data_IF_989724878821
#
_entry.id   IF_989724878821
#
_cell.length_a   1.000
_cell.length_b   1.000
_cell.length_c   1.000
_cell.angle_alpha   90.00
_cell.angle_beta   90.00
_cell.angle_gamma   90.00
#
_symmetry.space_group_name_H-M   'P 1'
#
loop_
_entity.id
_entity.type
_entity.pdbx_description
1 polymer ?
#
# COMPACT_ATOMS: atom_id res chain seq x y z
N UNK A 1 -6.63 20.51 8.94
CA UNK A 1 -7.87 21.18 9.65
C UNK A 1 -8.82 21.23 8.37
N UNK A 2 -10.04 20.45 8.10
CA UNK A 2 -10.62 20.72 7.53
C UNK A 2 -11.34 21.87 7.14
N UNK A 3 -11.75 22.87 6.22
CA UNK A 3 -12.39 23.84 5.93
C UNK A 3 -14.17 23.23 5.03
N UNK A 4 -14.77 22.80 5.69
CA UNK A 4 -16.04 22.57 5.39
C UNK A 4 -16.95 23.59 4.45
N UNK A 5 -16.54 25.12 4.67
CA UNK A 5 -17.10 25.88 3.86
C UNK A 5 -16.57 26.09 2.30
N UNK A 6 -15.37 25.27 2.09
CA UNK A 6 -14.56 25.63 1.25
C UNK A 6 -14.28 23.99 0.13
N UNK A 7 -14.49 22.89 0.99
CA UNK A 7 -14.71 21.56 0.40
C UNK A 7 -12.87 21.31 0.18
N UNK A 8 -12.00 21.89 1.12
CA UNK A 8 -10.83 21.58 0.75
C UNK A 8 -10.28 21.43 2.20
N UNK A 9 -8.44 20.94 2.24
CA UNK A 9 -7.57 20.44 3.13
C UNK A 9 -7.14 22.35 3.76
N UNK A 10 -7.52 22.47 4.94
CA UNK A 10 -6.33 24.22 5.08
C UNK A 10 -4.78 23.57 5.46
N UNK A 11 -4.80 22.54 5.04
CA UNK A 11 -3.01 22.16 4.79
C UNK A 11 -3.19 21.00 3.29
N UNK A 12 -1.61 21.04 3.06
CA UNK A 12 -0.82 19.91 2.17
C UNK A 12 -1.77 18.50 2.51
N UNK A 13 -2.57 17.55 1.18
CA UNK A 13 -2.77 16.36 1.31
C UNK A 13 -1.41 15.48 1.38
N UNK A 14 -1.36 14.84 2.39
CA UNK A 14 0.19 13.51 2.58
C UNK A 14 -0.07 12.77 1.52
N UNK A 15 -1.20 12.87 0.62
CA UNK A 15 -1.11 11.98 -0.89
C UNK A 15 -1.32 12.70 -1.91
N UNK A 16 -0.57 14.02 -2.14
CA UNK A 16 -0.46 14.97 -2.92
C UNK A 16 0.95 15.03 -3.85
N UNK A 17 1.73 13.79 -3.77
CA UNK A 17 3.01 12.83 -4.07
C UNK A 17 2.46 11.58 -5.09
N UNK A 18 1.68 11.33 -4.91
CA UNK A 18 0.74 10.24 -5.64
C UNK A 18 -0.10 11.02 -6.63
N UNK A 19 -0.48 12.01 -7.16
CA UNK A 19 -0.97 12.09 -7.74
C UNK A 19 -0.59 14.02 -7.93
N UNK A 20 0.22 13.87 -8.53
CA UNK A 20 0.66 15.20 -9.30
C UNK A 20 0.07 16.30 -10.21
N UNK A 21 -1.32 15.67 -11.04
CA UNK A 21 -2.10 16.57 -11.64
C UNK A 21 -3.05 17.44 -10.77
N UNK A 22 -3.28 16.79 -9.74
CA UNK A 22 -4.85 17.34 -8.62
C UNK A 22 -3.58 18.51 -7.79
N UNK A 23 -4.72 19.40 -7.12
CA UNK A 23 -3.96 20.39 -6.38
C UNK A 23 -3.81 19.47 -5.60
N UNK A 24 -2.76 20.02 -4.52
CA UNK A 24 -2.39 19.16 -2.95
C UNK A 24 -3.44 20.18 -1.87
N UNK A 25 -4.44 20.59 -2.48
CA UNK A 25 -5.83 21.04 -1.49
C UNK A 25 -7.26 19.78 -1.35
N UNK A 26 -7.14 19.03 -2.52
CA UNK A 26 -8.43 18.32 -2.93
C UNK A 26 -8.22 17.36 -1.89
N UNK A 27 -9.91 17.24 -1.48
CA UNK A 27 -10.28 16.24 -0.82
C UNK A 27 -11.50 15.30 -1.29
N UNK A 28 -11.22 14.48 -1.96
CA UNK A 28 -11.97 12.84 -2.08
C UNK A 28 -12.59 13.48 -3.60
N UNK A 29 -11.03 14.06 -4.34
CA UNK A 29 -11.13 14.12 -6.37
C UNK A 29 -12.23 15.47 -6.20
N UNK A 30 -13.12 15.76 -5.55
CA UNK A 30 -13.82 16.83 -5.76
C UNK A 30 -15.46 16.55 -5.67
N UNK A 31 -15.40 14.86 -5.05
CA UNK A 31 -17.02 14.68 -4.45
C UNK A 31 -16.88 13.77 -3.21
N UNK A 32 -17.88 15.14 -2.48
CA UNK A 32 -18.03 14.32 -0.86
C UNK A 32 -19.88 14.19 -0.39
N UNK A 33 -20.51 13.89 -2.15
CA UNK A 33 -21.87 13.70 -1.68
C UNK A 33 -22.47 12.21 -1.94
N UNK A 34 -22.03 11.23 -2.64
CA UNK A 34 -22.16 10.16 -3.01
C UNK A 34 -21.42 8.66 -2.61
N UNK A 35 -22.42 8.20 -2.17
CA UNK A 35 -23.43 7.34 -1.55
C UNK A 35 -23.09 6.43 -0.36
N UNK A 36 -24.51 6.27 0.34
CA UNK A 36 -24.64 5.01 1.10
C UNK A 36 -25.94 4.13 0.57
N UNK A 37 -25.15 3.29 0.00
CA UNK A 37 -26.56 2.11 -0.97
C UNK A 37 -25.01 0.44 -0.89
N UNK A 38 -25.66 -0.39 -1.02
CA UNK A 38 -25.46 -1.58 -0.57
C UNK A 38 -24.85 -2.33 -1.96
N UNK A 39 -23.71 -3.31 -1.95
CA UNK A 39 -22.63 -3.72 -2.85
C UNK A 39 -21.59 -2.91 -3.57
N UNK A 40 -20.73 -2.71 -3.53
CA UNK A 40 -19.69 -3.12 -2.69
C UNK A 40 -18.12 -3.06 -3.27
N UNK A 41 -16.95 -2.08 -3.28
CA UNK A 41 -15.99 -1.89 -2.92
C UNK A 41 -15.10 -2.00 -2.05
N UNK A 42 -14.61 -3.05 -1.45
CA UNK A 42 -13.81 -3.46 -0.18
C UNK A 42 -12.18 -4.13 0.18
N UNK A 43 -12.13 -3.62 0.92
CA UNK A 43 -11.22 -5.34 1.59
C UNK A 43 -11.62 -6.11 2.27
N UNK A 44 -11.77 -7.13 1.65
CA UNK A 44 -12.43 -7.95 1.83
C UNK A 44 -11.50 -9.30 2.21
N UNK A 45 -11.66 -9.97 3.74
CA UNK A 45 -10.62 -11.10 3.84
C UNK A 45 -11.40 -12.42 3.89
N UNK A 46 -11.03 -13.59 2.94
CA UNK A 46 -11.67 -14.91 3.03
C UNK A 46 -10.91 -15.53 3.53
N UNK A 47 -11.75 -16.41 4.38
CA UNK A 47 -11.86 -17.82 5.46
C UNK A 47 -12.24 -18.94 5.06
N UNK A 48 -12.06 -20.08 4.47
CA UNK A 48 -13.07 -20.73 4.12
C UNK A 48 -14.24 -20.67 3.29
N UNK A 49 -15.66 -20.66 3.85
CA UNK A 49 -16.67 -20.19 3.81
C UNK A 49 -16.91 -18.70 3.95
N UNK A 50 -16.45 -18.11 4.80
CA UNK A 50 -16.87 -16.88 5.38
C UNK A 50 -15.75 -15.98 5.00
N UNK A 51 -16.32 -14.69 4.54
CA UNK A 51 -15.91 -13.55 3.82
C UNK A 51 -16.12 -12.35 5.56
N UNK A 52 -15.03 -11.62 5.43
CA UNK A 52 -14.77 -10.46 6.27
C UNK A 52 -14.43 -9.22 5.50
N UNK A 53 -15.16 -7.91 5.72
CA UNK A 53 -14.73 -6.87 5.23
C UNK A 53 -14.48 -6.01 6.05
N UNK A 54 -12.87 -4.99 5.87
CA UNK A 54 -12.47 -4.26 6.74
C UNK A 54 -13.05 -3.40 6.40
N UNK A 55 -13.51 -1.96 7.82
CA UNK A 55 -13.94 -0.69 7.20
C UNK A 55 -13.90 0.23 8.64
N UNK A 56 -13.28 0.93 8.83
CA UNK A 56 -12.55 2.07 9.71
C UNK A 56 -12.17 1.52 10.71
N UNK A 57 -11.05 0.43 10.70
CA UNK A 57 -10.23 -0.12 11.61
C UNK A 57 -11.21 -1.56 11.79
N UNK A 58 -12.19 -1.94 11.76
CA UNK A 58 -13.13 -2.85 11.88
C UNK A 58 -13.26 -3.59 11.04
N UNK A 59 -13.87 -5.43 11.72
CA UNK A 59 -14.70 -6.15 10.74
C UNK A 59 -15.40 -6.41 10.74
N UNK A 60 -16.36 -6.88 9.62
CA UNK A 60 -17.53 -7.09 9.63
C UNK A 60 -18.29 -8.39 8.66
N UNK A 61 -19.46 -9.19 8.89
CA UNK A 61 -19.40 -10.00 8.01
C UNK A 61 -21.20 -10.10 7.63
N UNK A 62 -21.44 -10.16 6.59
CA UNK A 62 -22.41 -10.21 6.00
C UNK A 62 -23.75 -10.67 6.74
N UNK A 63 -25.05 -9.75 6.72
CA UNK A 63 -25.96 -10.44 7.37
C UNK A 63 -26.83 -11.02 6.32
N UNK A 64 -27.19 -12.40 6.85
CA UNK A 64 -27.83 -13.64 5.81
C UNK A 64 -29.39 -12.98 5.42
N UNK A 65 -29.81 -12.62 6.20
CA UNK A 65 -31.37 -11.89 5.70
C UNK A 65 -31.21 -10.42 4.73
N UNK A 66 -30.96 -9.59 5.51
CA UNK A 66 -30.74 -8.16 5.04
C UNK A 66 -29.32 -7.68 4.09
N UNK A 67 -28.70 -9.18 3.88
CA UNK A 67 -27.25 -8.95 2.69
C UNK A 67 -26.53 -7.78 3.10
N UNK A 68 -26.72 -7.37 3.98
CA UNK A 68 -25.75 -6.07 4.36
C UNK A 68 -24.47 -6.13 5.37
N UNK A 69 -23.48 -5.52 5.18
CA UNK A 69 -22.28 -5.43 6.31
C UNK A 69 -22.31 -4.66 7.33
N UNK A 70 -23.03 -5.34 8.11
CA UNK A 70 -23.36 -5.05 9.06
C UNK A 70 -23.36 -5.44 10.69
N UNK A 71 -22.66 -6.63 10.57
CA UNK A 71 -22.41 -7.59 11.61
C UNK A 71 -21.47 -7.21 11.86
N UNK A 72 -20.83 -6.66 13.16
CA UNK A 72 -19.38 -6.44 13.04
C UNK A 72 -19.20 -7.95 13.81
N UNK A 73 -18.08 -8.45 13.67
CA UNK A 73 -16.96 -9.42 13.50
C UNK A 73 -15.80 -9.50 14.44
N UNK A 74 -15.62 -10.22 15.82
CA UNK A 74 -14.65 -10.88 16.41
C UNK A 74 -14.11 -12.17 16.16
N UNK A 75 -12.65 -11.69 15.73
CA UNK A 75 -11.69 -13.12 15.15
C UNK A 75 -10.92 -13.21 15.96
N UNK A 76 -10.56 -14.72 16.24
CA UNK A 76 -9.38 -15.43 16.88
C UNK A 76 -8.07 -14.36 16.83
N UNK A 77 -7.34 -13.88 17.90
CA UNK A 77 -5.93 -12.99 17.04
C UNK A 77 -5.09 -14.06 16.14
N UNK A 78 -5.13 -15.51 16.54
CA UNK A 78 -3.93 -16.56 16.04
C UNK A 78 -4.98 -17.04 14.57
N UNK A 79 -5.87 -16.79 14.62
CA UNK A 79 -6.89 -16.99 13.24
C UNK A 79 -6.40 -16.55 11.92
N UNK A 80 -5.89 -17.18 10.99
CA UNK A 80 -5.41 -16.48 9.15
C UNK A 80 -6.19 -14.97 9.25
N UNK A 81 -7.48 -14.76 9.39
CA UNK A 81 -8.18 -13.32 9.49
C UNK A 81 -7.55 -12.61 10.57
N UNK A 82 -7.58 -13.40 12.11
CA UNK A 82 -7.09 -12.40 12.85
C UNK A 82 -5.61 -11.66 12.61
N UNK A 83 -4.84 -12.86 12.14
CA UNK A 83 -3.27 -12.03 11.37
C UNK A 83 -3.42 -10.71 10.59
N UNK A 84 -4.20 -11.39 9.23
CA UNK A 84 -4.53 -10.16 8.66
C UNK A 84 -4.82 -9.04 9.06
N UNK A 85 -5.93 -9.00 9.96
CA UNK A 85 -6.42 -7.64 10.53
C UNK A 85 -5.53 -7.11 11.57
N UNK A 86 -4.74 -7.51 12.37
CA UNK A 86 -3.69 -7.17 13.47
C UNK A 86 -2.31 -6.45 12.05
N UNK A 87 -2.19 -6.91 10.84
CA UNK A 87 -1.81 -6.19 9.95
C UNK A 87 -1.94 -5.51 9.13
N UNK A 88 -3.85 -5.22 9.11
CA UNK A 88 -3.92 -3.82 8.40
C UNK A 88 -3.93 -2.92 9.54
N UNK A 89 -4.66 -3.13 10.33
CA UNK A 89 -4.31 -1.95 12.10
C UNK A 89 -2.94 -1.36 12.36
N UNK A 90 -1.68 -2.81 11.86
CA UNK A 90 -0.47 -2.14 12.15
C UNK A 90 -0.34 -1.14 11.18
N UNK A 91 -0.64 -1.38 9.88
CA UNK A 91 -0.09 -0.51 8.83
C UNK A 91 -0.79 1.12 9.67
N UNK A 92 -2.37 1.19 10.28
CA UNK A 92 -2.58 2.27 10.46
C UNK A 92 -1.80 3.31 11.52
N UNK A 93 -0.76 2.09 12.44
CA UNK A 93 -0.49 3.08 13.72
C UNK A 93 -0.96 3.19 14.62
N UNK A 94 -2.18 2.86 14.70
CA UNK A 94 -3.44 3.66 15.61
C UNK A 94 -3.33 5.12 15.48
N UNK A 95 -3.35 5.94 14.06
CA UNK A 95 -3.99 7.46 13.72
C UNK A 95 -4.53 7.23 12.33
N UNK A 96 -5.69 7.84 12.35
CA UNK A 96 -6.25 7.81 11.53
C UNK A 96 -6.24 8.76 10.77
N UNK A 97 -5.03 9.84 10.74
CA UNK A 97 -4.49 10.99 9.64
C UNK A 97 -3.25 10.21 9.24
N UNK A 98 -2.70 8.98 9.23
CA UNK A 98 -1.96 8.20 8.72
C UNK A 98 -1.56 8.27 7.53
N UNK A 99 -0.44 8.06 6.81
CA UNK A 99 -0.59 7.41 5.32
C UNK A 99 -0.95 5.95 4.90
N UNK A 100 -0.59 5.56 6.45
CA UNK A 100 -1.26 3.95 5.95
C UNK A 100 -3.10 4.19 6.32
N UNK A 101 -3.68 4.79 7.23
CA UNK A 101 -4.72 5.03 7.07
C UNK A 101 -6.05 5.50 6.37
N UNK A 102 -4.76 6.44 5.68
CA UNK A 102 -5.27 7.27 4.41
C UNK A 102 -5.38 6.44 2.91
N UNK A 103 -4.11 5.38 2.46
CA UNK A 103 -3.89 4.73 2.15
C UNK A 103 -4.88 3.26 2.15
N UNK A 104 -5.84 2.10 3.04
CA UNK A 104 -6.52 1.79 3.52
C UNK A 104 -7.88 2.26 3.19
N UNK A 105 -8.19 3.74 3.30
CA UNK A 105 -9.15 4.66 3.21
C UNK A 105 -9.61 4.89 1.44
N UNK A 106 -8.70 4.32 0.40
CA UNK A 106 -8.87 4.06 -0.69
C UNK A 106 -9.75 2.93 -1.06
N UNK A 107 -9.79 1.86 -0.24
CA UNK A 107 -10.30 0.86 -0.65
C UNK A 107 -12.40 0.85 0.12
N UNK A 108 -12.29 1.80 0.96
CA UNK A 108 -13.69 2.14 1.39
C UNK A 108 -14.48 2.47 0.55
N UNK A 109 -14.90 2.54 -0.64
CA UNK A 109 -15.40 2.69 -1.76
C UNK A 109 -15.72 1.86 -2.45
N UNK A 110 -17.19 1.88 -3.36
CA UNK A 110 -17.69 0.72 -4.46
C UNK A 110 -17.09 1.40 -5.88
N UNK A 111 -15.52 1.86 -6.02
CA UNK A 111 -14.99 1.59 -7.01
C UNK A 111 -13.28 1.18 -6.80
N UNK A 112 -12.82 0.55 -6.07
CA UNK A 112 -11.48 0.21 -5.55
C UNK A 112 -11.56 -0.97 -4.45
N UNK A 113 -11.36 -2.28 -5.18
CA UNK A 113 -11.49 -3.81 -4.85
C UNK A 113 -10.40 -4.57 -3.80
N UNK A 114 -9.93 -4.65 -3.13
CA UNK A 114 -9.06 -5.88 -2.87
C UNK A 114 -9.76 -7.13 -1.88
N UNK A 115 -9.44 -8.31 -2.38
CA UNK A 115 -9.92 -9.36 -1.60
C UNK A 115 -8.61 -10.39 -1.39
N UNK A 116 -8.38 -10.51 -0.15
CA UNK A 116 -7.18 -11.08 1.00
C UNK A 116 -7.77 -12.45 0.61
N UNK A 117 -6.50 -13.67 0.76
CA UNK A 117 -6.91 -15.30 0.96
C UNK A 117 -5.43 -15.75 0.99
N UNK A 118 -5.91 -17.05 1.24
CA UNK A 118 -4.70 -18.11 2.35
C UNK A 118 -4.25 -18.30 0.45
N UNK A 119 -2.77 -18.21 0.67
CA UNK A 119 -2.30 -18.75 -0.36
C UNK A 119 -1.81 -20.34 -0.59
N UNK A 120 -1.95 -21.12 0.59
CA UNK A 120 -1.78 -22.22 0.82
C UNK A 120 -2.26 -23.40 0.03
N UNK A 121 -3.80 -23.11 -0.70
CA UNK A 121 -4.06 -23.72 -1.99
C UNK A 121 -4.56 -23.29 -2.86
N UNK A 122 -3.42 -22.35 -3.21
CA UNK A 122 -3.16 -21.83 -4.74
C UNK A 122 -2.65 -22.89 -5.14
N UNK A 123 -3.01 -23.18 -6.74
CA UNK A 123 -2.98 -24.02 -7.74
C UNK A 123 -1.43 -24.58 -8.04
N UNK A 124 -0.67 -23.33 -7.96
CA UNK A 124 0.92 -23.31 -8.92
C UNK A 124 1.14 -23.83 -7.27
N UNK A 125 2.07 -24.56 -6.85
CA UNK A 125 2.98 -25.06 -6.06
C UNK A 125 4.19 -23.98 -5.02
N UNK A 126 4.57 -23.48 -6.39
CA UNK A 126 5.75 -22.28 -6.61
C UNK A 126 5.58 -21.04 -5.60
N UNK A 127 3.93 -21.04 -5.47
CA UNK A 127 3.17 -19.96 -4.80
C UNK A 127 2.76 -19.79 -3.78
N UNK A 128 2.78 -21.37 -3.22
CA UNK A 128 2.05 -21.59 -2.14
C UNK A 128 2.84 -21.20 -0.67
N UNK A 129 2.62 -20.40 0.30
CA UNK A 129 2.81 -19.81 1.34
C UNK A 129 3.79 -18.43 1.08
N UNK A 130 2.92 -17.74 0.09
CA UNK A 130 4.07 -16.71 -0.78
C UNK A 130 2.85 -15.57 -0.74
N UNK A 131 2.91 -14.32 -0.54
CA UNK A 131 2.52 -13.12 -1.07
C UNK A 131 2.45 -12.66 -2.23
N UNK A 132 1.67 -12.49 -2.77
CA UNK A 132 1.61 -12.03 -4.26
C UNK A 132 0.14 -11.61 -4.65
N UNK A 133 0.08 -10.61 -5.42
CA UNK A 133 -1.28 -10.61 -6.37
C UNK A 133 -1.36 -11.21 -7.53
N UNK A 134 -2.93 -11.22 -8.10
CA UNK A 134 -3.12 -11.45 -9.23
C UNK A 134 -4.32 -10.60 -9.41
N UNK A 135 -4.53 -10.03 -10.19
CA UNK A 135 -5.68 -9.13 -10.59
C UNK A 135 -5.87 -8.08 -9.45
N UNK A 136 -6.63 -8.43 -8.66
CA UNK A 136 -7.44 -7.61 -7.68
C UNK A 136 -7.39 -8.45 -6.35
N UNK A 137 -6.95 -9.82 -6.32
CA UNK A 137 -6.98 -10.68 -5.40
C UNK A 137 -5.38 -10.89 -4.68
N UNK A 138 -5.23 -10.46 -3.88
CA UNK A 138 -4.26 -10.81 -2.54
C UNK A 138 -3.77 -12.06 -2.12
N UNK A 139 -2.79 -13.06 -2.60
CA UNK A 139 -2.39 -14.25 -1.75
C UNK A 139 -1.62 -13.81 -0.79
N UNK A 140 -2.01 -14.77 0.63
CA UNK A 140 -1.14 -14.14 1.27
C UNK A 140 -0.28 -15.72 2.53
N UNK A 141 0.86 -16.10 2.39
CA UNK A 141 1.14 -16.74 3.61
C UNK A 141 2.40 -16.20 5.08
N UNK A 142 2.19 -16.55 6.00
CA UNK A 142 2.60 -15.86 7.14
C UNK A 142 3.98 -16.37 7.10
N UNK A 143 4.64 -17.63 6.19
CA UNK A 143 6.10 -18.17 6.92
C UNK A 143 6.57 -17.91 5.76
N UNK A 144 7.13 -16.34 5.52
CA UNK A 144 7.94 -15.95 4.21
C UNK A 144 9.23 -15.37 5.30
N UNK A 145 10.55 -15.72 4.18
CA UNK A 145 11.15 -14.84 4.65
C UNK A 145 11.61 -13.55 3.77
N UNK A 146 10.67 -12.66 3.55
CA UNK A 146 11.34 -11.69 2.87
C UNK A 146 12.30 -10.98 2.85
N UNK A 147 13.99 -10.97 2.52
CA UNK A 147 14.93 -10.61 2.75
C UNK A 147 15.41 -9.80 1.90
N UNK A 148 15.01 -8.48 1.91
CA UNK A 148 15.51 -6.59 1.07
C UNK A 148 16.43 -6.44 1.16
N UNK A 149 16.96 -5.23 0.26
CA UNK A 149 17.73 -4.24 0.61
C UNK A 149 17.12 -3.13 0.95
N UNK A 150 17.75 -2.82 2.24
CA UNK A 150 17.02 -1.58 2.81
C UNK A 150 18.50 -0.77 3.58
N UNK A 151 17.87 0.50 3.64
CA UNK A 151 18.66 1.45 4.32
C UNK A 151 17.90 2.42 5.01
N UNK A 152 18.54 2.88 6.36
CA UNK A 152 18.43 3.87 7.50
C UNK A 152 18.91 5.37 7.15
N UNK A 153 18.68 6.30 7.34
CA UNK A 153 19.18 7.27 7.05
C UNK A 153 20.75 7.27 7.67
N UNK A 154 21.68 7.92 6.97
CA UNK A 154 23.06 7.24 7.16
C UNK A 154 23.55 6.06 7.47
N UNK A 155 23.03 4.68 6.95
CA UNK A 155 23.44 3.53 6.76
C UNK A 155 23.87 3.22 5.59
N UNK A 156 24.57 2.33 5.28
CA UNK A 156 24.93 1.98 4.23
C UNK A 156 23.91 0.37 4.10
N UNK A 157 23.21 0.34 2.87
CA UNK A 157 22.55 -0.43 2.59
C UNK A 157 22.36 -2.20 3.13
N UNK A 158 22.10 -2.92 3.35
CA UNK A 158 21.79 -4.57 4.04
C UNK A 158 20.53 -4.99 3.57
N UNK A 159 20.64 -6.35 3.56
CA UNK A 159 19.48 -7.54 3.62
C UNK A 159 18.94 -7.38 5.28
N UNK A 160 17.55 -7.05 5.44
CA UNK A 160 16.80 -7.17 6.09
C UNK A 160 15.34 -7.63 5.98
N UNK A 161 14.82 -8.53 6.99
CA UNK A 161 13.46 -9.13 6.62
C UNK A 161 12.95 -7.85 6.95
N UNK A 162 11.45 -7.77 6.21
CA UNK A 162 10.36 -7.02 5.76
C UNK A 162 9.06 -7.35 6.83
N UNK A 163 8.67 -6.81 7.52
CA UNK A 163 7.35 -7.12 8.65
C UNK A 163 6.05 -7.67 7.69
N UNK A 164 5.71 -8.54 8.10
CA UNK A 164 4.22 -9.01 7.22
C UNK A 164 3.58 -7.79 6.82
N UNK A 165 3.02 -6.75 7.36
CA UNK A 165 2.38 -5.54 7.33
C UNK A 165 2.95 -5.16 6.49
N UNK A 166 3.94 -5.11 6.11
CA UNK A 166 4.80 -3.81 4.93
C UNK A 166 4.85 -4.54 3.85
N UNK A 167 5.07 -6.22 4.18
CA UNK A 167 4.66 -7.21 2.59
C UNK A 167 3.29 -7.02 2.25
N UNK A 168 2.16 -6.99 2.67
CA UNK A 168 0.96 -6.77 2.31
C UNK A 168 0.56 -5.46 2.28
N UNK A 169 1.18 -4.68 2.54
CA UNK A 169 1.04 -3.12 2.31
C UNK A 169 1.40 -2.93 0.81
N UNK A 170 2.63 -3.93 0.61
CA UNK A 170 3.05 -3.62 -0.92
C UNK A 170 2.36 -4.43 -1.99
N UNK A 171 1.26 -5.73 -1.62
CA UNK A 171 0.35 -6.01 -2.26
C UNK A 171 -1.09 -5.85 -2.74
N UNK A 172 -1.36 -4.36 -1.10
CA UNK A 172 -2.46 -3.92 -1.27
C UNK A 172 -1.85 -3.14 -2.94
N UNK A 173 -0.66 -1.85 -2.54
CA UNK A 173 -0.33 -1.16 -3.39
C UNK A 173 -0.35 -1.97 -5.41
N UNK A 174 -0.09 -2.63 -5.44
CA UNK A 174 -0.26 -3.76 -6.72
C UNK A 174 -1.51 -3.97 -7.16
N UNK A 175 -2.59 -3.99 -6.34
CA UNK A 175 -4.21 -4.18 -6.07
C UNK A 175 -4.62 -3.10 -6.82
N UNK A 176 -4.04 -1.45 -5.82
CA UNK A 176 -4.68 -0.65 -6.16
C UNK A 176 -4.41 0.08 -7.76
N UNK A 177 -3.24 -0.22 -7.90
CA UNK A 177 -2.38 0.27 -9.24
C UNK A 177 -3.55 -0.51 -9.84
N UNK A 178 -3.20 -1.57 -10.27
CA UNK A 178 -4.13 -2.69 -11.01
C UNK A 178 -5.46 -2.36 -11.55
N UNK A 179 -6.10 -1.85 -10.40
CA UNK A 179 -7.38 -1.15 -11.27
C UNK A 179 -7.43 0.25 -11.19
N UNK A 180 -6.48 1.29 -11.23
CA UNK A 180 -6.16 2.45 -11.79
C UNK A 180 -5.55 2.96 -12.57
N UNK A 181 -4.69 2.10 -12.74
CA UNK A 181 -3.30 2.32 -13.88
C UNK A 181 -3.76 1.43 -15.16
N UNK A 182 -2.62 2.01 -15.98
CA UNK A 182 -2.62 1.38 -17.49
C UNK A 182 -2.14 -0.21 -17.14
N UNK A 183 -2.95 -1.25 -17.65
CA UNK A 183 -2.12 -2.53 -17.80
C UNK A 183 -0.59 -2.63 -18.61
N UNK A 184 -1.11 -2.18 -19.81
CA UNK A 184 0.65 -1.78 -20.48
C UNK A 184 1.63 -1.63 -19.97
N UNK A 185 1.40 0.01 -19.69
CA UNK A 185 2.32 0.19 -18.29
C UNK A 185 2.92 -0.11 -17.34
N UNK A 186 1.72 -0.70 -16.44
CA UNK A 186 2.62 -1.71 -15.40
C UNK A 186 3.05 -2.74 -15.68
N UNK A 187 3.11 -3.63 -16.81
CA UNK A 187 3.04 -5.27 -17.47
C UNK A 187 4.84 -4.88 -17.94
N UNK A 188 5.01 -3.42 -18.00
CA UNK A 188 6.55 -3.47 -18.66
C UNK A 188 7.30 -3.75 -18.23
N UNK A 189 8.64 -4.62 -18.45
CA UNK A 189 9.60 -4.73 -17.91
C UNK A 189 10.54 -4.20 -17.33
N UNK A 190 10.58 -3.60 -16.28
CA UNK A 190 11.67 -3.04 -15.74
C UNK A 190 13.22 -3.36 -15.63
N UNK A 191 13.12 -4.47 -15.14
CA UNK A 191 14.32 -5.54 -15.05
C UNK A 191 14.30 -6.60 -16.03
N UNK A 192 15.53 -7.33 -17.05
CA UNK A 192 15.52 -8.39 -17.78
C UNK A 192 15.42 -9.29 -16.50
N UNK A 193 14.79 -10.41 -16.75
CA UNK A 193 15.23 -11.53 -15.75
C UNK A 193 16.41 -12.50 -16.48
N UNK A 194 16.53 -12.60 -17.82
CA UNK A 194 17.61 -13.58 -18.51
C UNK A 194 18.65 -12.77 -18.25
N UNK A 195 18.90 -11.38 -18.78
CA UNK A 195 19.97 -10.43 -18.04
C UNK A 195 20.41 -10.94 -17.03
N UNK A 196 19.55 -10.93 -15.64
CA UNK A 196 20.53 -10.85 -14.25
C UNK A 196 20.24 -12.65 -13.92
N UNK A 197 19.80 -13.02 -14.48
CA UNK A 197 19.77 -14.60 -13.91
C UNK A 197 18.80 -14.68 -12.33
N UNK A 198 17.58 -14.19 -13.02
CA UNK A 198 16.28 -14.24 -11.84
C UNK A 198 15.35 -15.18 -12.22
N UNK A 199 14.86 -15.01 -11.36
CA UNK A 199 13.36 -16.58 -11.79
C UNK A 199 12.17 -15.52 -12.24
N UNK A 200 12.31 -14.31 -12.87
CA UNK A 200 11.95 -13.97 -13.90
C UNK A 200 11.93 -12.40 -13.94
N UNK A 201 11.83 -11.53 -15.06
CA UNK A 201 11.79 -10.47 -15.48
C UNK A 201 10.96 -9.41 -13.76
N UNK A 202 11.57 -8.37 -13.92
CA UNK A 202 10.73 -7.69 -12.97
C UNK A 202 9.78 -5.79 -13.72
N UNK A 203 9.03 -6.15 -13.30
CA UNK A 203 7.82 -5.77 -14.19
C UNK A 203 8.03 -3.92 -13.40
N UNK A 204 7.55 -2.84 -14.08
CA UNK A 204 7.32 -1.32 -14.30
C UNK A 204 6.10 -1.22 -12.69
N UNK A 205 5.28 -2.20 -12.26
CA UNK A 205 4.23 -2.36 -11.18
C UNK A 205 5.27 -2.11 -10.00
N UNK A 206 6.25 -2.69 -9.65
CA UNK A 206 7.00 -3.23 -8.72
C UNK A 206 7.49 -1.92 -8.30
N UNK A 207 7.63 -1.05 -9.14
CA UNK A 207 8.97 0.24 -9.13
C UNK A 207 7.65 1.14 -8.01
N UNK A 208 6.15 1.54 -8.36
CA UNK A 208 5.07 2.18 -8.17
C UNK A 208 4.79 1.02 -6.53
N UNK A 209 4.63 0.03 -6.81
CA UNK A 209 4.13 -0.80 -5.30
C UNK A 209 5.18 -0.60 -4.32
N UNK A 210 6.84 -0.45 -4.84
CA UNK A 210 7.63 -0.56 -3.61
C UNK A 210 8.03 1.27 -3.16
N UNK A 211 7.78 2.48 -4.07
CA UNK A 211 7.16 3.46 -3.90
C UNK A 211 6.50 3.69 -2.60
N UNK A 212 4.53 3.22 -2.80
CA UNK A 212 4.00 3.76 -1.91
C UNK A 212 3.87 2.61 -0.73
N UNK A 213 4.90 1.19 -1.10
CA UNK A 213 5.55 0.67 0.61
C UNK A 213 6.27 1.10 1.27
N UNK A 214 7.49 2.33 0.64
CA UNK A 214 8.46 3.42 1.12
C UNK A 214 7.98 4.27 1.68
N UNK A 215 6.80 4.94 1.28
CA UNK A 215 6.16 5.97 2.34
C UNK A 215 5.32 5.25 3.63
N UNK A 216 4.97 3.92 3.25
CA UNK A 216 4.69 3.64 4.65
C UNK A 216 5.90 3.32 5.71
N UNK A 217 7.53 2.77 4.81
CA UNK A 217 8.05 2.43 6.22
C UNK A 217 8.69 4.18 6.36
N UNK A 218 8.58 4.99 5.74
CA UNK A 218 8.94 6.00 6.17
C UNK A 218 7.89 6.73 7.47
N UNK A 219 6.87 6.59 7.28
CA UNK A 219 5.82 7.08 8.61
C UNK A 219 6.36 6.26 9.61
N UNK A 220 6.68 4.73 9.44
CA UNK A 220 6.85 3.84 10.65
C UNK A 220 7.74 3.70 11.47
N UNK A 221 8.93 4.78 10.31
CA UNK A 221 10.09 5.01 11.17
C UNK A 221 10.94 3.69 10.98
N UNK A 222 10.88 2.63 9.84
CA UNK A 222 11.14 1.54 9.12
C UNK A 222 12.46 1.81 7.80
N UNK A 223 13.78 0.89 8.01
CA UNK A 223 14.05 0.95 7.26
C UNK A 223 13.86 1.01 5.38
N UNK A 224 14.07 2.29 4.69
CA UNK A 224 13.54 2.06 3.47
C UNK A 224 14.12 1.47 2.53
N UNK A 225 13.21 0.31 1.88
CA UNK A 225 13.86 -0.54 0.31
C UNK A 225 14.26 0.63 -0.17
N UNK A 226 15.74 -0.01 -0.45
CA UNK A 226 16.44 0.65 -1.30
C UNK A 226 17.05 -0.26 -3.08
N UNK A 227 16.71 -1.38 -2.99
CA UNK A 227 16.34 -2.46 -4.59
C UNK A 227 15.71 -3.39 -4.23
N UNK A 228 14.73 -3.28 -5.38
CA UNK A 228 13.61 -4.40 -5.81
C UNK A 228 14.26 -6.09 -5.76
N UNK A 229 15.13 -6.07 -6.21
CA UNK A 229 16.07 -7.31 -6.46
C UNK A 229 17.34 -7.46 -5.59
N UNK A 230 18.00 -7.96 -4.90
CA UNK A 230 19.07 -8.05 -4.14
C UNK A 230 20.02 -8.61 -4.98
N UNK A 231 19.37 -9.47 -6.17
CA UNK A 231 20.47 -10.33 -7.19
C UNK A 231 20.72 -9.15 -8.55
N UNK A 232 20.25 -8.60 -9.04
CA UNK A 232 19.61 -7.34 -9.81
C UNK A 232 19.82 -6.05 -9.36
N UNK A 233 20.92 -6.16 -8.07
CA UNK A 233 20.83 -4.52 -7.26
C UNK A 233 21.56 -3.13 -8.02
N UNK A 234 22.12 -3.15 -8.44
CA UNK A 234 22.28 -2.06 -9.40
C UNK A 234 20.77 -1.76 -10.29
N UNK A 235 20.55 -2.67 -10.97
CA UNK A 235 19.62 -2.62 -12.13
C UNK A 235 18.29 -2.38 -11.47
N UNK A 236 18.57 -2.59 -10.43
CA UNK A 236 16.76 -2.72 -9.92
C UNK A 236 16.81 -1.57 -8.57
N UNK A 237 17.79 -0.48 -8.53
CA UNK A 237 17.81 0.48 -7.62
C UNK A 237 16.55 1.00 -7.50
N UNK A 238 15.86 1.27 -6.03
CA UNK A 238 14.48 2.01 -5.93
C UNK A 238 15.11 3.23 -5.44
N UNK A 239 16.01 3.57 -4.95
CA UNK A 239 16.29 5.07 -4.15
C UNK A 239 17.69 4.86 -4.07
N UNK A 240 17.99 6.42 -4.41
CA UNK A 240 19.10 7.02 -4.78
C UNK A 240 20.09 7.93 -2.89
N UNK A 241 18.75 8.42 -2.41
CA UNK A 241 19.42 8.85 -1.23
C UNK A 241 18.09 9.04 -0.44
N UNK A 242 18.70 9.02 1.07
CA UNK A 242 17.73 8.95 2.08
C UNK A 242 17.60 10.22 2.79
N UNK A 243 17.04 10.88 2.83
CA UNK A 243 17.10 12.15 3.72
C UNK A 243 16.30 12.64 4.82
N UNK A 244 16.71 13.69 5.82
CA UNK A 244 15.94 13.94 6.75
C UNK A 244 14.83 15.20 6.33
N UNK A 245 13.83 15.15 6.03
CA UNK A 245 12.95 16.49 6.06
C UNK A 245 12.29 16.97 7.30
N UNK A 246 12.64 18.09 8.19
CA UNK A 246 11.54 18.99 8.80
C UNK A 246 10.17 18.78 8.46
N UNK A 247 9.23 18.02 8.89
CA UNK A 247 7.89 18.13 8.90
C UNK A 247 7.34 19.29 9.35
N UNK A 248 6.57 20.19 9.18
CA UNK A 248 5.89 21.39 9.95
C UNK A 248 4.60 20.53 10.40
N UNK A 249 4.05 20.16 11.58
CA UNK A 249 2.37 20.01 11.47
C UNK A 249 2.02 20.79 12.84
N UNK A 250 1.20 21.53 11.90
CA UNK A 250 0.17 22.14 12.94
C UNK A 250 -1.39 21.88 13.52
N UNK A 251 -0.67 21.68 14.89
CA UNK A 251 -1.71 20.86 15.65
C UNK A 251 -2.38 22.24 16.14
N UNK A 252 -3.85 21.88 16.66
CA UNK A 252 -5.00 23.06 17.39
C UNK A 252 -4.40 23.50 18.71
N UNK A 253 -3.17 23.26 19.31
CA UNK A 253 -2.32 24.42 20.27
C UNK A 253 -1.26 24.67 19.99
N UNK A 254 -0.43 24.73 18.65
CA UNK A 254 0.82 24.95 18.51
C UNK A 254 1.31 24.66 17.39
N UNK A 255 2.55 25.30 16.57
CA UNK A 255 3.44 24.58 15.92
C UNK A 255 4.68 23.28 16.19
N UNK A 256 4.60 22.39 16.38
CA UNK A 256 5.22 21.20 16.30
C UNK A 256 6.07 21.45 15.40
N UNK A 257 7.29 21.88 15.40
CA UNK A 257 8.62 21.65 14.48
C UNK A 257 9.49 20.11 14.39
N UNK A 258 9.29 19.06 15.06
CA UNK A 258 9.48 17.88 15.44
C UNK A 258 9.22 16.71 14.69
N UNK A 259 8.74 16.70 13.70
CA UNK A 259 8.15 15.41 13.28
C UNK A 259 9.61 15.34 11.75
N UNK A 260 10.31 14.53 12.45
CA UNK A 260 11.68 13.91 11.00
C UNK A 260 11.18 13.20 10.18
N UNK A 261 10.49 13.60 8.97
CA UNK A 261 10.51 12.72 7.81
C UNK A 261 11.25 12.26 6.95
N UNK A 262 12.02 10.51 6.92
CA UNK A 262 12.30 10.50 5.82
C UNK A 262 12.17 10.71 5.18
N UNK A 263 12.12 11.65 3.70
CA UNK A 263 12.18 11.62 2.45
C UNK A 263 13.30 11.20 1.66
N UNK A 264 13.02 10.06 0.71
CA UNK A 264 13.81 9.64 -0.61
C UNK A 264 13.74 9.77 -1.75
N UNK A 265 14.54 9.87 -2.54
CA UNK A 265 14.48 10.01 -3.86
C UNK A 265 15.06 8.66 -4.49
N UNK A 266 14.05 8.52 -5.73
CA UNK A 266 14.13 7.48 -6.92
C UNK A 266 15.66 8.22 -8.05
N UNK A 267 16.13 7.08 -8.42
CA UNK A 267 16.99 7.58 -9.90
C UNK A 267 16.16 8.21 -10.84
N UNK A 268 16.74 8.93 -11.88
CA UNK A 268 15.88 9.63 -12.53
C UNK A 268 15.31 8.57 -13.46
N UNK A 269 15.48 7.57 -14.01
CA UNK A 269 15.31 6.54 -14.95
C UNK A 269 14.09 5.71 -14.06
N UNK A 270 13.99 5.89 -12.75
CA UNK A 270 13.00 5.34 -12.58
C UNK A 270 12.40 5.90 -11.91
N UNK A 271 12.25 7.43 -11.79
CA UNK A 271 11.17 8.36 -11.34
C UNK A 271 10.45 8.96 -13.01
N UNK A 272 11.45 8.67 -14.17
CA UNK A 272 10.25 8.86 -15.06
C UNK A 272 9.66 7.82 -15.75
N UNK A 273 9.74 6.75 -15.22
CA UNK A 273 8.83 5.52 -14.94
C UNK A 273 7.58 5.43 -14.28
N UNK A 274 7.89 6.51 -13.03
CA UNK A 274 7.12 6.26 -12.07
C UNK A 274 5.89 7.55 -12.13
N UNK A 275 6.61 8.50 -13.20
CA UNK A 275 5.41 9.21 -13.19
C UNK A 275 4.72 9.04 -14.55
N UNK A 276 5.53 8.28 -15.56
CA UNK A 276 4.56 8.03 -16.39
C UNK A 276 3.59 6.91 -16.33
N UNK A 277 3.89 6.17 -14.93
CA UNK A 277 2.46 5.00 -14.85
C UNK A 277 1.49 5.96 -14.12
N UNK A 278 1.81 6.66 -13.35
CA UNK A 278 0.77 7.65 -12.60
C UNK A 278 -0.02 8.39 -14.01
N UNK A 279 0.32 9.33 -15.09
CA UNK A 279 -0.34 9.98 -15.55
C UNK A 279 -0.81 8.78 -16.46
N UNK A 280 -0.75 7.57 -16.62
CA UNK A 280 -0.68 7.21 -17.83
C UNK A 280 -2.74 6.26 -17.14
N UNK A 281 -3.68 6.58 -16.52
CA UNK A 281 -4.61 6.40 -16.01
C UNK A 281 -5.30 5.59 -16.93
N UNK A 282 -6.46 4.90 -16.22
CA UNK A 282 -7.57 4.29 -17.22
C UNK A 282 -8.88 5.33 -17.42
#
# INVERSE_FOLDING_TARGET
MYMADLGRWGAIDPLSEMYYPFSPYSFAANNPIKYIDPNGMWIDIKDGDTTYRYNGGKLYTQNSETKKWDVEATVDSNSYVGQIFSALQSMTGSNSDSFGSKFLGLFENDDINATIQDSKRFQLERFRGKNFTLNNDIYTGFNQEVNIYTSMFGESSKRRDSPFHVTLFHELGHTWLNQIGSKEELGKVWVDGDEYNLEGSIKQSEIAASYIENLLRSEQNLPIRTSYSPDAASASTLVNSIVRSPAINKTNGGINSNVERRVFTMPASVQVIYNKMLNNKK
#
